data_IF_785492571392
#
_entry.id   IF_785492571392
#
_cell.length_a   1.000
_cell.length_b   1.000
_cell.length_c   1.000
_cell.angle_alpha   90.00
_cell.angle_beta   90.00
_cell.angle_gamma   90.00
#
_symmetry.space_group_name_H-M   'P 1'
#
loop_
_entity.id
_entity.type
_entity.pdbx_description
1 polymer ?
#
# COMPACT_ATOMS: atom_id res chain seq x y z
N UNK A 1 32.76 -9.01 8.57
CA UNK A 1 31.54 -8.50 7.92
C UNK A 1 30.27 -9.03 7.61
N UNK A 2 30.06 -10.18 7.36
CA UNK A 2 29.13 -11.14 8.26
C UNK A 2 28.40 -10.83 9.99
N UNK A 3 29.12 -10.31 10.60
CA UNK A 3 29.00 -9.79 12.44
C UNK A 3 28.69 -8.33 12.07
N UNK A 4 28.55 -7.76 11.32
CA UNK A 4 28.32 -6.35 10.61
C UNK A 4 26.65 -6.15 10.30
N UNK A 5 26.58 -7.18 9.35
CA UNK A 5 25.37 -7.49 8.44
C UNK A 5 24.41 -8.57 9.88
N UNK A 6 24.47 -9.54 10.46
CA UNK A 6 23.54 -9.59 11.44
C UNK A 6 23.64 -8.72 12.66
N UNK A 7 24.14 -7.57 13.08
CA UNK A 7 24.15 -6.80 13.82
C UNK A 7 23.11 -5.32 13.37
N UNK A 8 22.80 -5.19 11.81
CA UNK A 8 22.31 -4.45 11.38
C UNK A 8 20.82 -5.36 11.05
N UNK A 9 20.88 -6.35 10.69
CA UNK A 9 19.36 -7.10 10.45
C UNK A 9 18.98 -7.35 11.85
N UNK A 10 19.53 -7.84 12.70
CA UNK A 10 18.48 -8.03 14.12
C UNK A 10 18.40 -6.64 14.55
N UNK A 11 19.26 -5.44 14.48
CA UNK A 11 18.79 -3.73 14.86
C UNK A 11 16.83 -3.63 13.96
N UNK A 12 17.24 -3.58 12.88
CA UNK A 12 16.04 -3.89 11.87
C UNK A 12 15.27 -4.89 12.10
N UNK A 13 15.15 -6.05 12.82
CA UNK A 13 13.84 -6.63 13.49
C UNK A 13 13.01 -5.62 14.52
N UNK A 14 14.42 -5.75 15.60
CA UNK A 14 14.07 -4.95 16.70
C UNK A 14 13.22 -4.12 16.33
N UNK A 15 13.34 -2.79 15.35
CA UNK A 15 12.51 -1.78 15.04
C UNK A 15 11.37 -1.98 14.37
N UNK A 16 10.91 -3.40 13.78
CA UNK A 16 9.53 -3.67 12.95
C UNK A 16 8.92 -4.05 14.11
N UNK A 17 9.67 -4.74 14.88
CA UNK A 17 8.70 -5.66 16.05
C UNK A 17 8.11 -4.32 16.81
N UNK A 18 8.99 -3.31 16.75
CA UNK A 18 8.61 -2.01 17.74
C UNK A 18 7.12 -1.89 17.16
N UNK A 19 7.58 -1.30 15.66
CA UNK A 19 6.15 -0.88 15.28
C UNK A 19 5.12 -1.17 15.43
N UNK A 20 5.48 -2.86 14.95
CA UNK A 20 3.92 -3.45 15.14
C UNK A 20 3.19 -3.25 16.42
N UNK A 21 4.34 -4.04 17.72
CA UNK A 21 3.97 -3.59 18.83
C UNK A 21 2.95 -2.09 18.87
N UNK A 22 3.35 -1.63 18.80
CA UNK A 22 2.63 0.25 18.70
C UNK A 22 1.44 0.51 18.21
N UNK A 23 1.11 -0.21 16.96
CA UNK A 23 0.40 -0.39 15.98
C UNK A 23 -0.83 -1.09 16.93
N UNK A 24 -0.56 -2.35 17.17
CA UNK A 24 -1.62 -3.05 17.88
C UNK A 24 -1.60 -2.45 19.27
N UNK A 25 -0.74 -1.55 19.85
CA UNK A 25 -1.09 -1.28 21.15
C UNK A 25 -2.22 0.33 20.99
N UNK A 26 -1.88 1.11 19.77
CA UNK A 26 -2.88 1.80 19.40
C UNK A 26 -3.88 1.55 18.87
N UNK A 27 -4.09 0.59 18.32
CA UNK A 27 -5.86 -0.26 17.83
C UNK A 27 -6.66 -1.15 18.68
N UNK A 28 -6.21 -0.81 20.21
CA UNK A 28 -7.55 -1.29 21.08
C UNK A 28 -8.61 -0.43 20.61
N UNK A 29 -10.00 -1.02 20.02
CA UNK A 29 -10.90 -0.35 20.04
C UNK A 29 -11.42 0.16 21.32
N UNK A 30 -12.10 1.35 20.84
CA UNK A 30 -12.80 2.20 22.14
C UNK A 30 -14.00 0.77 22.61
N UNK A 31 -14.48 1.17 23.42
CA UNK A 31 -15.40 0.07 24.30
C UNK A 31 -16.77 0.32 23.17
N UNK A 32 -17.26 -0.67 22.99
CA UNK A 32 -18.38 -0.15 22.33
C UNK A 32 -19.67 0.20 22.68
N UNK A 33 -20.32 1.72 22.18
CA UNK A 33 -21.16 2.44 22.64
C UNK A 33 -22.23 1.59 22.68
N UNK A 34 -23.67 1.39 23.56
CA UNK A 34 -24.28 0.44 23.34
C UNK A 34 -25.65 0.90 22.46
N UNK A 35 -26.25 0.32 21.71
CA UNK A 35 -26.72 0.53 21.09
C UNK A 35 -28.13 0.43 21.32
N UNK A 36 -28.36 2.25 21.16
CA UNK A 36 -30.30 2.43 21.80
C UNK A 36 -31.12 1.89 20.67
N UNK A 37 -31.51 0.76 21.04
CA UNK A 37 -32.64 -0.35 19.92
C UNK A 37 -33.88 0.86 20.53
N UNK A 38 -34.67 1.74 19.45
CA UNK A 38 -35.54 2.49 19.98
C UNK A 38 -36.67 1.46 19.82
N UNK A 39 -37.56 1.34 21.17
CA UNK A 39 -38.69 0.77 21.29
C UNK A 39 -39.82 0.77 20.65
N UNK A 40 -40.64 0.47 19.25
CA UNK A 40 -41.41 0.94 18.64
C UNK A 40 -42.84 0.47 19.73
N UNK A 41 -43.35 0.92 21.02
CA UNK A 41 -44.52 1.06 21.80
C UNK A 41 -45.61 1.47 20.43
N UNK A 42 -46.22 0.72 20.29
CA UNK A 42 -47.66 0.16 18.90
C UNK A 42 -48.21 1.86 19.51
N UNK A 43 -48.65 2.67 18.55
CA UNK A 43 -49.71 3.61 18.61
C UNK A 43 -50.75 3.32 17.60
N UNK A 44 -51.58 2.69 17.92
CA UNK A 44 -52.38 1.84 17.04
C UNK A 44 -53.61 1.64 17.62
N UNK A 45 -54.47 2.42 18.98
CA UNK A 45 -55.28 1.90 19.22
C UNK A 45 -56.00 3.68 20.09
N UNK A 46 -56.26 4.14 19.17
CA UNK A 46 -56.90 5.10 19.29
C UNK A 46 -57.39 6.21 18.44
N UNK A 47 -57.83 5.77 17.44
CA UNK A 47 -58.92 6.10 16.22
C UNK A 47 -60.18 5.99 16.64
N UNK A 48 -60.74 6.54 17.73
CA UNK A 48 -62.32 6.89 17.91
C UNK A 48 -63.10 7.25 19.05
N UNK A 49 -62.83 8.65 18.70
CA UNK A 49 -64.05 9.93 18.89
C UNK A 49 -63.47 10.78 17.96
N UNK A 50 -64.37 11.73 17.29
CA UNK A 50 -64.34 12.58 16.50
C UNK A 50 -65.29 13.74 17.63
N UNK A 51 -64.95 14.23 18.60
CA UNK A 51 -65.39 15.54 19.14
C UNK A 51 -65.71 16.52 18.38
N UNK A 52 -66.58 17.82 18.09
CA UNK A 52 -66.50 18.57 17.39
C UNK A 52 -66.14 20.25 17.93
N UNK A 53 -65.28 20.93 16.93
CA UNK A 53 -64.73 22.03 18.01
C UNK A 53 -65.15 22.56 18.38
N UNK A 54 -65.07 23.47 20.12
CA UNK A 54 -65.77 24.62 20.06
C UNK A 54 -64.93 25.51 19.87
N UNK A 55 -65.53 27.16 19.59
CA UNK A 55 -65.04 28.39 18.76
C UNK A 55 -63.95 29.24 19.50
N UNK A 56 -63.02 29.92 18.67
CA UNK A 56 -61.25 30.43 19.15
C UNK A 56 -61.77 31.05 20.18
N UNK A 57 -60.95 31.44 20.98
CA UNK A 57 -60.62 31.95 21.81
C UNK A 57 -58.94 33.21 21.62
N UNK A 58 -58.98 33.99 22.13
CA UNK A 58 -58.01 34.57 20.80
C UNK A 58 -56.72 34.47 21.42
N UNK A 59 -55.47 34.59 20.65
CA UNK A 59 -54.16 34.61 20.59
C UNK A 59 -53.59 35.32 22.04
N UNK A 60 -53.14 34.60 23.13
CA UNK A 60 -51.78 35.14 23.84
C UNK A 60 -50.85 34.06 24.15
N UNK A 61 -50.00 33.53 23.42
CA UNK A 61 -48.37 33.56 24.61
C UNK A 61 -48.55 32.17 24.88
N UNK A 62 -48.43 31.64 23.95
CA UNK A 62 -46.63 30.75 24.72
C UNK A 62 -45.58 30.21 23.58
N UNK A 63 -45.12 31.36 23.20
CA UNK A 63 -43.28 31.04 22.87
C UNK A 63 -42.81 29.54 23.52
N UNK A 64 -43.18 28.30 22.85
CA UNK A 64 -42.54 27.47 23.07
C UNK A 64 -41.11 27.48 22.38
N UNK A 65 -40.02 27.04 22.70
CA UNK A 65 -38.81 27.28 22.02
C UNK A 65 -38.78 26.10 21.11
N UNK A 66 -39.11 26.27 20.10
CA UNK A 66 -39.00 24.93 18.96
C UNK A 66 -38.18 25.45 17.64
N UNK A 67 -38.46 26.72 17.82
CA UNK A 67 -37.07 27.47 16.41
C UNK A 67 -35.38 26.77 16.61
N UNK A 68 -35.51 26.53 18.15
CA UNK A 68 -33.33 26.54 18.51
C UNK A 68 -33.11 24.75 18.23
N UNK A 69 -34.14 24.04 18.04
CA UNK A 69 -34.19 22.54 17.64
C UNK A 69 -33.76 22.47 16.45
N UNK A 70 -34.60 23.13 15.70
CA UNK A 70 -34.55 22.92 14.15
C UNK A 70 -33.32 23.36 13.37
N UNK A 71 -33.16 24.71 13.93
CA UNK A 71 -32.30 25.15 13.44
C UNK A 71 -30.50 24.45 14.00
N UNK A 72 -30.34 24.00 15.04
CA UNK A 72 -29.20 22.95 15.64
C UNK A 72 -29.55 21.96 14.40
N UNK A 73 -30.40 21.15 14.39
CA UNK A 73 -30.03 20.21 12.99
C UNK A 73 -30.04 20.25 11.98
N UNK A 74 -30.70 21.73 11.39
CA UNK A 74 -29.88 22.13 10.03
C UNK A 74 -28.55 22.43 10.35
N UNK A 75 -27.97 23.03 11.20
CA UNK A 75 -26.59 23.26 10.98
C UNK A 75 -25.87 21.92 10.94
N UNK A 76 -26.38 21.03 12.25
CA UNK A 76 -25.33 19.70 12.46
C UNK A 76 -25.43 19.25 10.85
N UNK A 77 -26.72 19.03 10.15
CA UNK A 77 -26.53 18.36 8.72
C UNK A 77 -25.54 19.30 7.85
N UNK A 78 -25.49 20.51 7.76
CA UNK A 78 -25.05 21.43 6.85
C UNK A 78 -23.56 20.96 7.54
N UNK A 79 -22.87 21.08 8.56
CA UNK A 79 -21.71 20.98 8.78
C UNK A 79 -21.50 19.61 8.38
N UNK A 80 -22.23 18.25 8.67
CA UNK A 80 -21.60 17.31 7.58
C UNK A 80 -21.65 17.05 6.37
N UNK A 81 -22.42 17.87 5.55
CA UNK A 81 -21.98 18.01 3.89
C UNK A 81 -20.93 18.66 4.07
N UNK A 82 -20.46 19.98 4.80
CA UNK A 82 -19.09 20.08 4.26
C UNK A 82 -17.99 19.39 4.53
N UNK A 83 -18.05 18.29 6.10
CA UNK A 83 -17.06 17.37 6.24
C UNK A 83 -17.02 16.23 4.98
N UNK A 84 -18.53 15.93 4.53
CA UNK A 84 -18.20 14.98 3.20
C UNK A 84 -17.62 15.93 2.09
N UNK A 85 -18.09 17.01 1.56
CA UNK A 85 -16.95 17.94 0.55
C UNK A 85 -15.75 17.70 0.92
N UNK A 86 -15.37 17.76 1.99
CA UNK A 86 -14.20 17.75 2.49
C UNK A 86 -13.21 16.89 2.27
N UNK A 87 -13.59 15.69 2.81
CA UNK A 87 -13.21 14.66 3.32
C UNK A 87 -13.20 13.55 1.46
N UNK A 88 -14.28 13.67 0.58
CA UNK A 88 -14.31 13.72 -0.77
C UNK A 88 -12.82 14.40 -1.15
N UNK A 89 -12.75 15.28 -0.80
CA UNK A 89 -11.51 16.51 -1.68
C UNK A 89 -10.10 15.74 -1.22
N UNK A 90 -10.00 15.12 -0.31
CA UNK A 90 -9.28 14.28 0.11
C UNK A 90 -9.09 13.25 -0.44
N UNK A 91 -9.55 12.38 -0.28
CA UNK A 91 -9.33 11.38 -1.10
C UNK A 91 -9.33 11.33 -2.95
N UNK A 92 -9.54 12.85 -2.98
CA UNK A 92 -9.11 12.59 -4.67
C UNK A 92 -7.69 13.13 -4.00
N UNK A 93 -7.33 14.04 -3.57
CA UNK A 93 -5.57 14.34 -3.75
C UNK A 93 -4.63 13.19 -3.57
N UNK A 94 -5.40 12.12 -2.07
CA UNK A 94 -4.31 10.92 -2.07
C UNK A 94 -4.38 10.32 -3.32
N UNK A 95 -5.62 10.19 -4.09
CA UNK A 95 -5.29 9.40 -5.32
C UNK A 95 -5.06 9.80 -6.72
N UNK A 96 -4.84 11.27 -6.82
CA UNK A 96 -3.65 11.56 -7.84
C UNK A 96 -2.72 11.77 -6.72
N UNK A 97 -2.20 11.76 -6.16
CA UNK A 97 -0.78 11.44 -5.79
C UNK A 97 0.06 10.23 -5.43
N UNK A 98 -1.19 9.23 -5.15
CA UNK A 98 -0.72 7.69 -5.25
C UNK A 98 -0.56 7.71 -6.85
N UNK A 99 -1.33 8.10 -8.00
CA UNK A 99 -1.15 7.61 -9.10
C UNK A 99 0.26 8.67 -9.75
N UNK A 100 0.31 9.60 -9.33
CA UNK A 100 1.81 10.24 -9.51
C UNK A 100 2.97 9.63 -9.25
N UNK A 101 3.41 8.53 -7.83
CA UNK A 101 4.00 8.41 -7.64
C UNK A 101 4.02 6.57 -8.06
N UNK A 102 2.71 5.89 -8.53
CA UNK A 102 3.14 5.12 -9.20
C UNK A 102 3.93 5.29 -10.79
N UNK A 103 3.61 6.49 -11.36
CA UNK A 103 4.06 6.94 -12.75
C UNK A 103 5.40 7.18 -12.83
N UNK A 104 6.18 7.47 -11.35
CA UNK A 104 7.28 8.07 -10.95
C UNK A 104 7.97 6.58 -11.13
N UNK A 105 7.44 5.30 -10.02
CA UNK A 105 8.02 4.03 -10.18
C UNK A 105 8.16 3.54 -11.20
N UNK A 106 6.76 3.92 -12.05
CA UNK A 106 7.09 2.43 -13.60
C UNK A 106 7.85 3.55 -14.39
N UNK A 107 8.35 4.67 -14.36
CA UNK A 107 9.74 5.61 -15.43
C UNK A 107 10.87 5.13 -14.50
N UNK A 108 10.77 4.43 -12.84
CA UNK A 108 12.07 4.17 -12.45
C UNK A 108 12.63 3.15 -12.95
N UNK A 109 11.46 2.28 -12.89
CA UNK A 109 11.70 0.97 -13.72
C UNK A 109 12.28 0.74 -14.81
N UNK A 110 11.47 1.54 -15.95
CA UNK A 110 11.66 1.45 -17.17
C UNK A 110 13.46 1.81 -17.34
N UNK A 111 13.45 2.71 -16.89
CA UNK A 111 15.02 3.35 -16.66
C UNK A 111 16.21 2.34 -16.17
N UNK A 112 16.17 1.59 -15.08
CA UNK A 112 16.28 0.84 -14.81
C UNK A 112 16.69 -0.80 -15.54
N UNK A 113 15.27 -1.24 -16.29
CA UNK A 113 15.38 -1.62 -17.20
C UNK A 113 16.51 -2.02 -18.31
N UNK A 114 15.88 -0.04 -19.25
CA UNK A 114 17.23 0.09 -19.64
C UNK A 114 18.41 0.23 -19.85
N UNK A 115 18.40 0.71 -18.56
CA UNK A 115 20.36 0.29 -18.07
C UNK A 115 20.77 -1.04 -17.88
N UNK A 116 19.85 -1.84 -17.81
CA UNK A 116 20.30 -3.02 -17.60
C UNK A 116 20.68 -3.90 -19.02
N UNK A 117 19.39 -3.45 -19.63
CA UNK A 117 19.21 -3.60 -21.38
C UNK A 117 21.22 -3.38 -22.00
N UNK A 118 20.98 -1.96 -21.23
CA UNK A 118 22.67 -1.28 -21.65
C UNK A 118 23.67 -1.99 -21.24
N UNK A 119 23.82 -2.40 -20.23
CA UNK A 119 24.37 -2.99 -19.73
C UNK A 119 24.97 -4.70 -20.01
N UNK A 120 23.62 -5.51 -20.36
CA UNK A 120 23.43 -6.87 -20.73
C UNK A 120 23.53 -6.43 -22.47
N UNK A 121 23.61 -5.68 -23.04
CA UNK A 121 24.08 -5.76 -24.00
C UNK A 121 25.78 -5.25 -24.39
N UNK A 122 26.53 -4.39 -23.20
CA UNK A 122 27.70 -4.16 -23.21
C UNK A 122 28.56 -5.68 -22.82
N UNK A 123 27.65 -6.21 -21.96
CA UNK A 123 27.87 -7.61 -21.46
C UNK A 123 27.48 -9.08 -22.27
N UNK A 124 26.95 -8.79 -23.13
CA UNK A 124 26.63 -9.83 -24.49
C UNK A 124 27.50 -9.77 -25.62
N UNK A 125 29.03 -9.73 -24.67
CA UNK A 125 29.84 -10.61 -26.15
C UNK A 125 29.39 -11.77 -26.02
N UNK A 126 28.87 -11.89 -27.41
CA UNK A 126 28.08 -13.24 -28.00
C UNK A 126 27.72 -14.01 -26.92
N UNK A 127 26.34 -14.63 -27.32
CA UNK A 127 25.88 -16.15 -26.66
C UNK A 127 26.72 -16.99 -26.89
N UNK A 128 27.98 -17.52 -27.50
CA UNK A 128 28.98 -18.61 -27.67
C UNK A 128 29.70 -18.10 -26.54
N UNK A 129 29.80 -16.76 -25.85
CA UNK A 129 31.36 -17.10 -24.80
C UNK A 129 30.03 -17.37 -23.06
N UNK A 130 29.25 -16.71 -23.41
CA UNK A 130 27.78 -17.50 -22.49
C UNK A 130 27.66 -18.93 -22.39
N UNK A 131 27.68 -19.63 -23.19
CA UNK A 131 27.99 -21.08 -23.24
C UNK A 131 28.96 -21.96 -23.11
N UNK A 132 30.33 -20.90 -23.51
CA UNK A 132 31.91 -21.31 -23.15
C UNK A 132 31.86 -21.22 -21.27
N UNK A 133 31.43 -19.85 -20.46
CA UNK A 133 31.43 -19.76 -19.13
C UNK A 133 30.67 -21.11 -18.57
N UNK A 134 29.22 -21.48 -19.27
CA UNK A 134 28.34 -22.25 -18.18
C UNK A 134 29.17 -23.79 -18.62
N UNK A 135 30.38 -23.71 -19.47
CA UNK A 135 30.78 -25.23 -19.86
C UNK A 135 32.28 -25.34 -18.70
N UNK A 136 32.48 -24.42 -19.16
CA UNK A 136 33.67 -24.16 -17.78
C UNK A 136 33.43 -24.43 -16.39
N UNK A 137 32.36 -23.64 -15.87
CA UNK A 137 31.85 -23.81 -14.54
C UNK A 137 31.36 -25.41 -14.18
N UNK A 138 30.73 -26.40 -15.55
CA UNK A 138 30.34 -27.49 -15.21
C UNK A 138 31.97 -27.99 -15.38
N UNK A 139 33.27 -27.52 -15.25
CA UNK A 139 34.45 -28.32 -15.43
C UNK A 139 34.59 -28.89 -16.72
N UNK A 140 34.58 -28.66 -17.40
CA UNK A 140 34.85 -29.61 -18.88
C UNK A 140 36.23 -28.84 -19.39
N UNK A 141 37.01 -29.44 -20.41
CA UNK A 141 38.62 -29.28 -20.73
C UNK A 141 38.67 -28.06 -21.50
N UNK A 142 39.78 -27.10 -20.87
CA UNK A 142 39.81 -25.27 -21.78
C UNK A 142 39.64 -26.03 -23.74
N UNK A 143 40.52 -27.46 -23.85
CA UNK A 143 40.35 -27.37 -24.92
C UNK A 143 39.10 -28.13 -25.96
N UNK A 144 38.45 -28.37 -25.50
CA UNK A 144 37.48 -29.05 -25.20
C UNK A 144 35.52 -28.11 -25.71
N UNK A 145 36.61 -26.83 -24.94
CA UNK A 145 35.27 -25.82 -24.71
C UNK A 145 35.67 -24.40 -26.02
N UNK A 146 36.85 -24.80 -26.55
CA UNK A 146 37.67 -23.90 -27.40
C UNK A 146 36.98 -24.71 -28.35
N UNK A 147 37.24 -25.68 -28.79
CA UNK A 147 36.29 -26.52 -30.23
C UNK A 147 35.35 -26.25 -30.01
N UNK A 148 33.89 -27.06 -28.87
CA UNK A 148 32.74 -26.62 -28.94
C UNK A 148 32.00 -25.02 -29.04
N UNK A 149 32.69 -23.74 -28.72
CA UNK A 149 31.98 -22.46 -28.74
C UNK A 149 33.47 -21.74 -29.84
N UNK A 150 33.81 -22.25 -30.92
CA UNK A 150 34.83 -21.84 -31.89
C UNK A 150 35.94 -20.73 -31.48
N UNK A 151 35.99 -20.99 -30.41
CA UNK A 151 36.94 -19.87 -29.27
C UNK A 151 38.26 -20.08 -29.57
N UNK A 152 39.57 -19.44 -28.86
CA UNK A 152 40.78 -19.68 -29.25
C UNK A 152 40.91 -20.38 -28.12
N UNK A 153 42.47 -21.44 -27.90
CA UNK A 153 42.10 -22.36 -26.63
C UNK A 153 42.74 -21.13 -24.89
N UNK A 154 43.71 -20.02 -25.40
CA UNK A 154 43.58 -19.42 -24.35
C UNK A 154 42.82 -18.27 -24.26
N UNK A 155 41.71 -18.26 -24.73
CA UNK A 155 40.19 -17.93 -24.54
C UNK A 155 39.83 -18.43 -23.49
N UNK A 156 39.57 -19.61 -23.97
CA UNK A 156 38.92 -20.56 -23.70
C UNK A 156 39.73 -20.82 -21.59
N UNK A 157 41.05 -21.08 -21.59
CA UNK A 157 41.80 -21.04 -21.12
C UNK A 157 41.03 -19.69 -19.34
N UNK A 158 41.33 -18.43 -20.19
CA UNK A 158 40.56 -17.17 -19.30
C UNK A 158 39.12 -17.49 -18.36
N UNK A 159 38.40 -17.58 -19.41
CA UNK A 159 36.93 -18.47 -19.64
C UNK A 159 37.21 -19.09 -18.13
N UNK A 160 38.09 -20.34 -18.13
CA UNK A 160 37.78 -21.08 -17.16
C UNK A 160 38.79 -20.94 -15.67
N UNK A 161 39.94 -19.75 -15.79
CA UNK A 161 40.26 -19.30 -14.59
C UNK A 161 39.24 -18.39 -13.95
N UNK A 162 38.39 -17.43 -14.88
CA UNK A 162 37.59 -16.61 -14.16
C UNK A 162 36.23 -17.53 -13.69
N UNK A 163 35.74 -18.68 -14.62
CA UNK A 163 34.73 -19.12 -13.38
C UNK A 163 34.88 -20.23 -12.43
N UNK A 164 36.51 -20.36 -12.43
CA UNK A 164 37.21 -20.86 -11.20
C UNK A 164 37.35 -20.11 -9.66
N UNK A 165 37.23 -18.61 -10.28
CA UNK A 165 37.47 -17.31 -9.40
C UNK A 165 36.51 -17.12 -8.70
N UNK A 166 35.13 -17.31 -9.33
CA UNK A 166 33.98 -16.85 -8.94
C UNK A 166 33.08 -17.89 -8.04
N UNK A 167 33.40 -19.02 -8.17
CA UNK A 167 33.28 -20.41 -6.83
C UNK A 167 34.14 -20.04 -5.86
N UNK A 168 35.19 -19.18 -6.28
CA UNK A 168 36.05 -19.48 -4.53
C UNK A 168 35.31 -18.19 -3.67
N UNK A 169 34.27 -17.68 -4.55
CA UNK A 169 33.79 -16.39 -3.21
C UNK A 169 33.07 -16.73 -2.79
N UNK A 170 31.93 -17.76 -3.13
CA UNK A 170 31.08 -18.56 -1.70
C UNK A 170 31.59 -18.76 -0.65
#
# INVERSE_FOLDING_TARGET
MREVIMGLVALLCLYLAYVVLRLFRVSRPAPAEPRYEPEYETVLDTLDRVEPPPPPKPLVEALTPVDHVHSRTEREAFDALVELARLRFQVEALEAAQTSLREEMDAMRESFEAEIGALRNARSVSPQYGEAVALAQRGFETAAIAERCGISVSEAELVAALARGARTQE
#
